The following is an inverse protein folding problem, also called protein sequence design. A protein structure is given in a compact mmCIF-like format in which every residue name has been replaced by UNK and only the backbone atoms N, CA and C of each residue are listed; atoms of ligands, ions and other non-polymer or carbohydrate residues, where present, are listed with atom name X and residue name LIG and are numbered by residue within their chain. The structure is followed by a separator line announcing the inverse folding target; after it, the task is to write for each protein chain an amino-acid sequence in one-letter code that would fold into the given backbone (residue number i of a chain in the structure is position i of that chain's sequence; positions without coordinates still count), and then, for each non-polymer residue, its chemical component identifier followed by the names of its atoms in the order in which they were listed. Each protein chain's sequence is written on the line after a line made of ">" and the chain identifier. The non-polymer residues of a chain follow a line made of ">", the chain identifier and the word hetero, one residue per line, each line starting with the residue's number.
data_IF_240503570548
#
_entry.id   IF_240503570548
#
_cell.length_a   1.000
_cell.length_b   1.000
_cell.length_c   1.000
_cell.angle_alpha   90.00
_cell.angle_beta   90.00
_cell.angle_gamma   90.00
#
_symmetry.space_group_name_H-M   'P 1'
#
loop_
_entity.id
_entity.type
_entity.pdbx_description
1 polymer ?
#
# COMPACT_ATOMS: atom_id res chain seq x y z
N UNK A 1 2.23 -21.59 48.35
CA UNK A 1 2.26 -23.37 47.82
C UNK A 1 2.44 -23.15 47.02
N UNK A 2 3.53 -24.69 46.54
CA UNK A 2 4.15 -25.10 45.34
C UNK A 2 2.95 -24.97 43.94
N UNK A 3 1.57 -24.86 44.34
CA UNK A 3 0.49 -24.75 43.54
C UNK A 3 0.05 -23.82 42.97
N UNK A 4 0.52 -22.51 44.16
CA UNK A 4 0.08 -20.99 43.37
C UNK A 4 1.26 -20.65 42.57
N UNK A 5 2.43 -20.89 42.86
CA UNK A 5 3.33 -20.97 41.74
C UNK A 5 3.46 -21.37 40.84
N UNK A 6 3.01 -22.51 40.73
CA UNK A 6 2.61 -23.39 39.00
C UNK A 6 1.62 -22.99 38.27
N UNK A 7 0.58 -22.17 39.09
CA UNK A 7 0.11 -21.32 38.45
C UNK A 7 0.31 -20.12 37.92
N UNK A 8 0.75 -19.26 38.36
CA UNK A 8 1.51 -18.20 38.06
C UNK A 8 2.52 -18.39 37.26
N UNK A 9 3.61 -19.32 37.07
CA UNK A 9 4.36 -20.13 36.53
C UNK A 9 4.21 -20.30 34.93
N UNK A 10 2.44 -20.96 35.04
CA UNK A 10 2.23 -21.09 33.78
C UNK A 10 1.20 -20.01 32.98
N UNK A 11 0.39 -19.38 34.23
CA UNK A 11 0.09 -17.33 33.43
C UNK A 11 1.58 -16.93 32.76
N UNK A 12 2.42 -17.16 33.41
CA UNK A 12 3.59 -16.32 32.79
C UNK A 12 4.24 -17.13 31.39
N UNK A 13 4.27 -18.42 31.31
CA UNK A 13 4.33 -18.85 30.22
C UNK A 13 3.69 -18.89 28.54
N UNK A 14 2.00 -18.45 29.27
CA UNK A 14 1.47 -18.30 28.34
C UNK A 14 1.43 -17.02 27.97
N UNK A 15 1.55 -15.98 28.69
CA UNK A 15 1.97 -14.33 28.48
C UNK A 15 3.27 -14.70 27.18
N UNK A 16 4.00 -15.21 27.44
CA UNK A 16 5.54 -14.97 26.67
C UNK A 16 5.61 -15.62 25.32
N UNK A 17 4.54 -17.26 25.24
CA UNK A 17 4.13 -17.37 24.46
C UNK A 17 3.45 -16.39 23.38
N UNK A 18 2.29 -15.70 23.85
CA UNK A 18 1.73 -14.83 23.10
C UNK A 18 2.65 -13.52 22.75
N UNK A 19 3.53 -13.33 23.70
CA UNK A 19 4.46 -11.90 23.10
C UNK A 19 5.55 -12.79 21.82
N UNK A 20 6.00 -13.52 22.18
CA UNK A 20 6.37 -14.41 20.95
C UNK A 20 5.80 -14.49 19.54
N UNK A 21 4.62 -14.44 19.73
CA UNK A 21 3.78 -14.94 18.75
C UNK A 21 3.24 -13.34 18.29
N UNK A 22 3.54 -12.73 19.08
CA UNK A 22 2.79 -11.53 17.97
C UNK A 22 4.64 -10.54 17.66
N UNK A 23 5.34 -11.03 18.26
CA UNK A 23 6.61 -10.24 17.82
C UNK A 23 7.42 -11.41 16.09
N UNK A 24 6.54 -12.31 15.98
CA UNK A 24 7.27 -13.03 14.98
C UNK A 24 6.41 -12.26 13.83
N UNK A 25 5.56 -12.13 13.43
CA UNK A 25 4.68 -10.89 12.78
C UNK A 25 5.26 -9.60 12.47
N UNK A 26 5.24 -9.13 13.67
CA UNK A 26 6.22 -7.81 13.62
C UNK A 26 7.47 -7.89 13.32
N UNK A 27 8.00 -8.81 13.91
CA UNK A 27 9.63 -8.64 13.09
C UNK A 27 9.79 -9.43 11.64
N UNK A 28 8.74 -10.23 11.14
CA UNK A 28 9.37 -10.67 9.48
C UNK A 28 8.36 -9.29 9.20
N UNK A 29 7.49 -8.66 9.05
CA UNK A 29 7.68 -7.24 8.51
C UNK A 29 8.26 -6.18 8.33
N UNK A 30 9.32 -5.94 9.74
CA UNK A 30 10.39 -5.67 9.78
C UNK A 30 11.30 -5.87 8.42
N UNK A 31 11.75 -7.25 8.65
CA UNK A 31 12.59 -7.97 7.48
C UNK A 31 11.86 -7.59 6.69
N UNK A 32 10.70 -8.05 6.05
CA UNK A 32 10.33 -7.58 4.95
C UNK A 32 10.46 -6.10 3.76
N UNK A 33 10.27 -5.50 5.36
CA UNK A 33 10.34 -3.87 4.78
C UNK A 33 12.04 -3.42 3.83
N UNK A 34 12.60 -4.47 5.12
CA UNK A 34 14.23 -4.20 4.55
C UNK A 34 14.35 -4.82 3.45
N UNK A 35 14.34 -5.79 3.29
CA UNK A 35 14.60 -6.45 2.12
C UNK A 35 13.77 -5.47 0.71
N UNK A 36 12.49 -5.35 0.55
CA UNK A 36 11.56 -4.43 -0.25
C UNK A 36 12.41 -2.72 -0.14
N UNK A 37 13.22 -2.28 0.47
CA UNK A 37 14.15 -1.44 0.56
C UNK A 37 14.89 -1.47 -0.49
N UNK A 38 16.41 -2.45 0.01
CA UNK A 38 17.52 -2.94 -0.98
C UNK A 38 16.63 -3.06 -2.32
N UNK A 39 15.71 -4.20 -2.46
CA UNK A 39 15.08 -4.15 -3.63
C UNK A 39 14.58 -2.75 -4.48
N UNK A 40 15.14 -0.98 -4.35
CA UNK A 40 15.01 -0.25 -4.97
C UNK A 40 13.45 0.29 -4.27
N UNK A 41 12.23 -0.04 -3.59
CA UNK A 41 11.36 0.18 -3.70
C UNK A 41 11.36 1.89 -2.97
N UNK A 42 10.53 2.72 -4.01
CA UNK A 42 10.18 4.10 -3.31
C UNK A 42 10.16 3.79 -1.78
N UNK A 43 10.37 5.17 -1.00
CA UNK A 43 9.88 5.63 0.10
C UNK A 43 8.36 5.52 0.32
N UNK A 44 7.89 5.77 -0.47
CA UNK A 44 6.20 5.84 -0.82
C UNK A 44 5.70 4.65 -0.33
N UNK A 45 5.75 3.88 -1.42
CA UNK A 45 6.00 2.54 -1.13
C UNK A 45 5.64 1.63 0.31
N UNK A 46 7.27 1.59 0.78
CA UNK A 46 7.04 1.01 1.46
C UNK A 46 6.39 1.70 2.85
N UNK A 47 6.35 2.66 2.81
CA UNK A 47 5.39 3.54 4.08
C UNK A 47 3.76 2.82 3.80
N UNK A 48 2.95 2.74 2.59
CA UNK A 48 2.36 2.11 2.38
C UNK A 48 2.05 0.85 2.58
N UNK A 49 3.34 -0.44 2.55
CA UNK A 49 2.94 -1.48 2.85
C UNK A 49 3.56 -1.52 4.50
N UNK A 50 3.95 -0.41 5.17
CA UNK A 50 3.96 -0.72 6.30
C UNK A 50 2.55 -0.50 7.55
N UNK A 51 1.93 0.95 6.95
CA UNK A 51 0.69 1.09 7.08
C UNK A 51 -0.03 -0.28 7.05
N UNK A 52 -0.63 -1.18 5.91
CA UNK A 52 -1.34 -1.41 5.88
C UNK A 52 -0.40 -2.93 6.50
N UNK A 53 0.49 -3.54 6.70
CA UNK A 53 0.93 -4.90 7.49
C UNK A 53 0.61 -4.41 8.83
N UNK A 54 0.99 -3.39 9.01
CA UNK A 54 0.59 -3.01 11.11
C UNK A 54 -0.39 -3.18 11.24
N UNK A 55 -1.24 -2.87 10.84
CA UNK A 55 -2.63 -2.98 10.90
C UNK A 55 -3.75 -4.21 10.59
N UNK A 56 -2.61 -5.07 9.69
CA UNK A 56 -3.14 -6.35 9.89
C UNK A 56 -2.63 -7.26 11.19
N UNK A 57 -1.13 -6.83 11.06
CA UNK A 57 -0.51 -7.36 12.79
C UNK A 57 -1.30 -7.30 13.95
N UNK A 58 -1.65 -5.93 13.76
CA UNK A 58 -2.71 -4.94 15.24
C UNK A 58 -3.96 -6.20 15.52
N UNK A 59 -4.71 -6.71 14.07
CA UNK A 59 -5.72 -7.76 14.35
C UNK A 59 -5.40 -9.06 14.56
N UNK A 60 -4.45 -9.53 14.03
CA UNK A 60 -3.94 -11.49 13.66
C UNK A 60 -2.63 -11.27 14.75
N UNK A 61 -3.56 -11.80 15.42
CA UNK A 61 -2.25 -12.02 16.60
C UNK A 61 -1.35 -13.48 16.43
N UNK A 62 -2.15 -14.23 15.73
CA UNK A 62 -1.30 -15.78 15.32
C UNK A 62 0.56 -15.46 14.73
N UNK A 63 1.11 -16.40 14.95
CA UNK A 63 2.45 -16.75 14.64
C UNK A 63 1.99 -16.79 12.73
N UNK A 64 2.90 -16.14 12.05
CA UNK A 64 3.04 -16.16 10.55
C UNK A 64 2.79 -17.84 10.07
N UNK A 65 3.48 -18.44 10.67
CA UNK A 65 3.14 -19.76 9.98
C UNK A 65 1.73 -20.86 10.48
N UNK A 66 0.86 -20.21 10.79
CA UNK A 66 -0.13 -20.28 11.80
C UNK A 66 -1.87 -19.50 11.37
N UNK A 67 -0.90 -18.38 10.56
CA UNK A 67 -2.44 -17.76 10.19
C UNK A 67 -2.80 -18.39 8.48
N UNK A 68 -3.74 -18.82 8.06
CA UNK A 68 -4.83 -19.03 7.70
C UNK A 68 -5.36 -18.26 6.56
N UNK A 69 -6.12 -18.87 5.15
CA UNK A 69 -6.76 -18.10 4.53
C UNK A 69 -8.31 -17.77 5.01
N UNK A 70 -8.40 -18.36 5.93
CA UNK A 70 -9.96 -17.57 6.61
C UNK A 70 -9.76 -16.16 7.62
N UNK A 71 -8.43 -16.02 8.53
CA UNK A 71 -7.83 -15.53 8.97
C UNK A 71 -7.52 -13.77 7.99
N UNK A 72 -7.03 -13.93 6.47
CA UNK A 72 -7.24 -13.23 5.95
C UNK A 72 -8.69 -12.66 5.53
N UNK A 73 -9.36 -13.73 5.20
CA UNK A 73 -11.10 -13.54 5.23
C UNK A 73 -11.25 -12.36 6.38
N UNK A 74 -11.73 -12.74 7.26
CA UNK A 74 -12.04 -12.35 8.79
C UNK A 74 -11.11 -10.77 8.48
N UNK A 75 -10.14 -10.67 8.23
CA UNK A 75 -9.31 -9.08 8.45
C UNK A 75 -9.96 -8.26 7.15
N UNK A 76 -10.13 -8.58 6.05
CA UNK A 76 -10.98 -8.26 4.45
C UNK A 76 -12.29 -7.72 5.06
N UNK A 77 -13.00 -8.74 5.55
CA UNK A 77 -13.71 -8.18 6.44
C UNK A 77 -14.28 -7.23 7.41
N UNK A 78 -13.43 -7.07 8.01
CA UNK A 78 -13.03 -6.17 9.38
C UNK A 78 -12.82 -4.52 8.30
N UNK A 79 -12.11 -4.94 7.55
CA UNK A 79 -11.35 -3.68 6.77
C UNK A 79 -12.84 -3.37 6.24
N UNK A 80 -13.44 -3.52 5.49
CA UNK A 80 -15.11 -3.18 4.64
C UNK A 80 -16.45 -2.95 5.92
N UNK A 81 -16.38 -4.21 6.59
CA UNK A 81 -17.68 -3.86 7.72
C UNK A 81 -17.05 -2.45 8.44
N UNK A 82 -16.06 -2.52 8.96
CA UNK A 82 -15.34 -1.44 10.38
C UNK A 82 -15.11 -0.01 9.60
N UNK A 83 -14.20 -0.39 8.95
CA UNK A 83 -13.78 0.87 8.28
C UNK A 83 -14.07 1.60 7.15
N UNK A 84 -14.93 0.80 6.34
CA UNK A 84 -16.20 0.97 5.21
C UNK A 84 -15.12 1.94 4.19
N UNK A 85 -14.21 1.27 4.03
CA UNK A 85 -12.95 1.20 2.93
C UNK A 85 -13.85 0.62 1.62
N UNK A 86 -13.30 1.98 1.26
CA UNK A 86 -13.82 2.16 -0.92
C UNK A 86 -13.24 0.80 -1.19
N UNK A 87 -13.86 0.17 -2.19
CA UNK A 87 -12.92 -1.42 -3.03
C UNK A 87 -11.03 -1.21 -3.65
N UNK A 88 -11.46 0.25 -4.16
CA UNK A 88 -9.94 0.32 -4.34
C UNK A 88 -8.46 0.25 -2.81
N UNK A 89 -9.65 0.82 -2.39
CA UNK A 89 -8.56 0.67 -0.87
C UNK A 89 -8.34 -0.52 -0.25
N UNK A 90 -9.19 -1.39 -0.25
CA UNK A 90 -9.35 -3.00 0.17
C UNK A 90 -8.70 -3.65 -0.78
N UNK A 91 -8.58 -3.41 -2.43
CA UNK A 91 -7.67 -3.91 -3.10
C UNK A 91 -6.14 -3.64 -2.87
N UNK A 92 -6.43 -2.46 -2.47
CA UNK A 92 -4.47 -1.95 -1.95
C UNK A 92 -4.04 -3.19 -0.56
N UNK A 93 -4.68 -3.22 0.53
CA UNK A 93 -4.66 -3.82 1.13
C UNK A 93 -4.34 -5.43 0.98
N UNK A 94 -5.31 -5.91 0.16
CA UNK A 94 -4.95 -7.26 -0.39
C UNK A 94 -3.80 -7.44 -0.89
N UNK A 95 -3.26 -6.58 -2.21
CA UNK A 95 -1.81 -6.53 -2.88
C UNK A 95 -0.77 -6.32 -1.66
N UNK A 96 -0.82 -5.80 -0.99
CA UNK A 96 -0.03 -5.74 0.34
C UNK A 96 0.31 -6.76 0.90
N UNK A 97 -0.56 -7.51 1.21
CA UNK A 97 -1.06 -8.87 2.30
C UNK A 97 0.02 -9.39 1.33
N UNK A 98 -0.45 -10.28 0.35
CA UNK A 98 -0.32 -10.98 -1.41
C UNK A 98 1.12 -10.73 -1.25
N UNK A 99 1.77 -9.29 -1.52
CA UNK A 99 3.05 -9.14 -1.88
C UNK A 99 4.03 -9.70 -0.30
N UNK A 100 3.45 -9.18 0.85
CA UNK A 100 4.00 -10.15 2.06
C UNK A 100 4.32 -11.66 2.12
N UNK A 101 3.24 -12.36 1.86
CA UNK A 101 3.31 -13.52 2.13
C UNK A 101 3.21 -14.62 0.82
N UNK A 102 3.71 -13.59 -0.22
CA UNK A 102 4.70 -14.16 -1.50
C UNK A 102 6.19 -14.46 -1.15
N UNK A 103 6.87 -13.40 -0.46
CA UNK A 103 8.02 -13.02 -0.33
C UNK A 103 8.02 -14.19 0.72
N UNK A 104 7.20 -14.24 2.17
CA UNK A 104 7.53 -15.44 3.39
C UNK A 104 7.29 -16.50 2.29
N UNK A 105 6.33 -17.13 1.59
CA UNK A 105 6.64 -18.25 0.72
C UNK A 105 7.97 -18.54 0.09
N UNK A 106 8.63 -17.39 -0.53
CA UNK A 106 9.48 -17.35 -1.35
C UNK A 106 10.94 -17.71 -0.85
N UNK A 107 10.56 -17.35 0.60
CA UNK A 107 11.96 -17.14 1.61
C UNK A 107 12.16 -18.32 2.52
N UNK A 108 11.04 -19.29 2.01
CA UNK A 108 10.95 -20.36 2.80
C UNK A 108 10.44 -20.03 4.17
N UNK A 109 9.87 -19.41 4.73
CA UNK A 109 9.74 -19.14 6.21
C UNK A 109 8.28 -19.42 6.54
N UNK A 110 6.91 -19.81 5.09
CA UNK A 110 5.86 -20.39 5.32
C UNK A 110 6.02 -21.45 4.66
N UNK A 111 5.07 -22.76 4.84
CA UNK A 111 5.10 -24.01 3.97
C UNK A 111 3.96 -23.66 2.73
N UNK A 112 2.69 -22.93 3.15
CA UNK A 112 1.76 -22.83 2.51
C UNK A 112 1.48 -21.18 2.69
N UNK A 113 1.17 -20.75 1.26
CA UNK A 113 0.68 -18.97 1.20
C UNK A 113 -0.92 -18.96 1.45
N UNK A 114 -1.57 -18.69 2.26
CA UNK A 114 -2.36 -18.07 2.95
C UNK A 114 -3.51 -17.22 1.77
N UNK A 115 -2.73 -16.68 1.09
CA UNK A 115 -3.33 -15.62 0.24
C UNK A 115 -3.54 -16.54 -1.33
N UNK A 116 -3.30 -17.42 -1.35
CA UNK A 116 -3.62 -18.48 -2.91
C UNK A 116 -4.87 -18.62 -3.05
N UNK A 117 -5.62 -18.62 -2.40
CA UNK A 117 -7.35 -18.51 -2.66
C UNK A 117 -8.04 -17.21 -2.47
N UNK A 118 -7.05 -16.08 -2.18
CA UNK A 118 -7.82 -14.73 -2.20
C UNK A 118 -8.26 -14.22 -3.69
N UNK A 119 -8.98 -14.25 -3.88
CA UNK A 119 -9.36 -13.18 -5.14
C UNK A 119 -8.60 -11.42 -5.27
N UNK A 120 -8.53 -11.51 -6.70
CA UNK A 120 -8.82 -9.45 -6.48
C UNK A 120 -10.20 -9.17 -6.33
N UNK A 121 -10.41 -8.20 -6.03
CA UNK A 121 -11.76 -7.17 -5.74
C UNK A 121 -11.99 -7.36 -7.23
N UNK A 122 -13.13 -7.45 -7.81
CA UNK A 122 -13.65 -6.61 -8.88
C UNK A 122 -14.25 -5.34 -8.59
N UNK A 123 -13.52 -4.06 -9.21
CA UNK A 123 -13.66 -3.08 -9.07
C UNK A 123 -14.21 -2.74 -10.32
N UNK A 124 -15.36 -2.00 -10.29
CA UNK A 124 -16.04 -1.44 -11.38
C UNK A 124 -15.43 -0.04 -11.66
N UNK A 125 -15.36 -0.15 -13.44
CA UNK A 125 -14.70 1.08 -13.66
C UNK A 125 -15.77 2.06 -14.22
N UNK A 126 -16.72 2.12 -12.92
CA UNK A 126 -17.95 3.27 -13.24
C UNK A 126 -17.56 4.67 -11.96
N UNK A 127 -17.32 5.67 -12.94
CA UNK A 127 -16.34 6.91 -12.34
C UNK A 127 -14.87 6.66 -12.83
N UNK A 128 -14.60 6.45 -13.86
CA UNK A 128 -13.25 6.54 -14.65
C UNK A 128 -12.82 8.31 -14.55
N UNK A 129 -12.14 8.56 -14.35
CA UNK A 129 -11.80 9.93 -14.63
C UNK A 129 -11.97 10.47 -16.58
N UNK A 130 -12.83 10.99 -16.68
CA UNK A 130 -13.31 11.60 -18.29
C UNK A 130 -12.07 12.19 -18.31
N UNK A 131 -11.69 12.62 -19.41
CA UNK A 131 -10.76 13.91 -20.04
C UNK A 131 -11.39 14.56 -20.37
N UNK A 132 -11.12 16.04 -20.14
CA UNK A 132 -11.91 17.07 -20.47
C UNK A 132 -12.38 17.31 -22.32
N UNK A 133 -13.39 17.46 -22.17
CA UNK A 133 -14.05 17.66 -23.86
C UNK A 133 -12.93 19.67 -24.09
N UNK A 134 -13.18 19.47 -25.47
CA UNK A 134 -12.31 20.84 -26.42
C UNK A 134 -12.86 22.16 -25.54
N UNK A 135 -14.53 22.32 -25.62
CA UNK A 135 -14.97 22.93 -24.79
C UNK A 135 -14.72 23.49 -23.30
N UNK A 136 -14.76 22.45 -22.47
CA UNK A 136 -13.92 22.81 -20.63
C UNK A 136 -12.79 23.12 -21.21
N UNK A 137 -11.70 22.38 -21.96
CA UNK A 137 -10.68 22.76 -22.02
C UNK A 137 -10.51 24.67 -22.47
N UNK A 138 -11.17 25.00 -23.23
CA UNK A 138 -11.35 26.60 -23.46
C UNK A 138 -11.66 27.73 -22.38
N UNK A 139 -13.02 26.57 -21.97
CA UNK A 139 -13.78 27.34 -20.64
C UNK A 139 -12.10 27.45 -19.26
N UNK A 140 -11.34 26.28 -19.56
CA UNK A 140 -10.44 26.61 -18.64
C UNK A 140 -9.25 27.76 -19.09
N UNK A 141 -8.79 27.57 -20.53
CA UNK A 141 -7.82 28.53 -20.89
C UNK A 141 -8.65 30.24 -20.78
N UNK A 142 -9.77 30.14 -21.00
CA UNK A 142 -10.82 31.64 -19.98
C UNK A 142 -10.00 31.72 -19.11
N UNK A 143 -10.62 31.12 -18.15
CA UNK A 143 -10.52 31.52 -16.95
C UNK A 143 -9.01 31.56 -15.98
N UNK A 144 -8.08 31.50 -16.82
CA UNK A 144 -6.84 31.89 -16.62
C UNK A 144 -6.61 33.48 -16.43
N UNK A 145 -5.71 33.74 -15.36
CA UNK A 145 -5.83 35.45 -15.04
C UNK A 145 -4.05 35.41 -15.78
N UNK A 146 -3.68 34.70 -15.09
CA UNK A 146 -1.90 34.96 -15.76
C UNK A 146 -1.23 33.98 -16.35
N UNK A 147 -0.43 34.84 -17.29
CA UNK A 147 1.05 34.13 -18.28
C UNK A 147 0.94 32.58 -17.66
N UNK A 148 0.97 32.78 -16.56
CA UNK A 148 1.82 31.72 -15.45
C UNK A 148 0.38 30.19 -15.51
N UNK A 149 -0.41 30.48 -15.10
CA UNK A 149 -1.20 29.65 -15.08
C UNK A 149 -1.60 29.37 -16.48
N UNK A 150 -2.14 30.27 -17.41
CA UNK A 150 -2.07 29.82 -18.99
C UNK A 150 -0.54 28.73 -19.40
N UNK A 151 0.57 29.13 -19.79
CA UNK A 151 1.63 28.40 -19.73
C UNK A 151 1.52 27.23 -18.96
N UNK A 152 1.05 27.00 -17.64
CA UNK A 152 0.93 25.36 -17.27
C UNK A 152 0.14 24.56 -17.43
N UNK A 153 -1.68 25.51 -18.09
CA UNK A 153 -2.53 24.05 -18.62
C UNK A 153 -2.19 23.96 -19.76
N UNK A 154 -1.79 25.21 -20.95
CA UNK A 154 -0.65 24.44 -22.33
C UNK A 154 0.27 23.90 -22.08
N UNK A 155 1.35 23.53 -21.16
CA UNK A 155 2.01 22.46 -20.73
C UNK A 155 1.92 21.20 -20.36
N UNK A 156 0.43 21.31 -19.42
CA UNK A 156 -0.01 19.76 -19.26
C UNK A 156 -0.80 19.20 -20.38
N UNK A 157 -1.37 19.79 -20.86
CA UNK A 157 -2.26 19.75 -22.19
C UNK A 157 -1.04 18.86 -23.49
N UNK A 158 -0.04 20.53 -23.96
CA UNK A 158 0.56 19.37 -24.73
C UNK A 158 1.47 18.03 -24.37
N UNK A 159 1.89 18.45 -23.26
CA UNK A 159 2.77 17.68 -22.90
C UNK A 159 2.61 15.85 -22.05
N UNK A 160 1.35 15.92 -21.68
CA UNK A 160 0.58 14.89 -20.60
C UNK A 160 1.69 14.39 -19.64
N UNK A 161 2.62 15.78 -19.19
CA UNK A 161 3.15 15.07 -18.29
C UNK A 161 2.28 14.71 -17.28
N UNK A 162 2.64 13.98 -15.65
CA UNK A 162 1.90 14.21 -14.79
C UNK A 162 2.29 15.59 -14.02
N UNK A 163 1.26 15.83 -12.81
CA UNK A 163 1.44 17.02 -11.91
C UNK A 163 2.87 16.52 -11.55
N UNK A 164 2.79 15.82 -10.59
CA UNK A 164 4.16 15.71 -10.05
C UNK A 164 5.58 15.52 -10.79
N UNK A 165 5.67 15.49 -12.03
CA UNK A 165 6.66 15.60 -13.29
C UNK A 165 7.22 16.98 -13.31
N UNK A 166 5.67 17.45 -13.69
CA UNK A 166 5.73 19.27 -13.94
C UNK A 166 6.31 20.04 -12.78
N UNK A 167 5.85 19.65 -11.63
CA UNK A 167 6.34 19.92 -10.06
C UNK A 167 7.57 20.35 -9.90
N UNK A 168 8.08 19.09 -10.09
CA UNK A 168 9.93 19.07 -10.00
C UNK A 168 10.58 19.03 -11.63
N UNK A 169 10.02 20.10 -12.79
CA UNK A 169 10.84 20.83 -13.84
C UNK A 169 11.48 21.61 -13.40
N UNK A 170 12.74 21.98 -13.63
CA UNK A 170 13.82 22.89 -13.96
C UNK A 170 13.65 23.28 -15.42
N UNK A 171 14.30 24.66 -14.97
CA UNK A 171 14.63 25.43 -16.55
C UNK A 171 15.37 24.88 -16.92
N UNK A 172 16.12 23.76 -16.76
CA UNK A 172 17.57 23.27 -17.54
C UNK A 172 16.47 21.84 -18.10
N UNK A 173 15.81 21.54 -17.65
CA UNK A 173 14.91 20.07 -18.43
C UNK A 173 14.27 20.52 -19.54
N UNK A 174 14.03 21.82 -19.50
CA UNK A 174 13.61 22.31 -21.32
C UNK A 174 14.05 22.84 -22.15
N UNK A 175 14.09 21.98 -23.23
CA UNK A 175 14.98 22.22 -24.64
C UNK A 175 14.00 23.17 -25.64
N UNK A 176 13.83 24.64 -25.99
CA UNK A 176 13.03 25.44 -26.73
C UNK A 176 13.29 24.78 -28.09
N UNK A 177 14.49 24.60 -28.22
CA UNK A 177 15.01 24.49 -29.64
C UNK A 177 14.34 23.20 -30.28
N UNK A 178 14.60 22.17 -29.61
CA UNK A 178 13.72 21.07 -30.11
C UNK A 178 12.52 20.43 -29.48
N UNK A 179 12.21 21.60 -28.86
CA UNK A 179 10.74 21.72 -28.30
C UNK A 179 10.79 20.44 -27.64
N UNK A 180 11.19 19.85 -26.69
CA UNK A 180 11.69 18.85 -25.59
C UNK A 180 11.54 19.12 -24.58
N UNK A 181 11.12 17.92 -23.37
CA UNK A 181 11.22 18.10 -22.06
C UNK A 181 11.52 17.26 -21.48
N UNK A 182 12.86 16.94 -20.91
CA UNK A 182 13.19 15.77 -20.05
C UNK A 182 12.12 15.43 -18.79
N UNK A 183 11.38 14.62 -17.86
CA UNK A 183 10.71 14.21 -16.99
C UNK A 183 11.55 12.79 -16.22
#
# INVERSE_FOLDING_TARGET
>A
TAEELDAILKGYIIFKENDEQRSDLKRRIKHYLGAKKIDGLSARTLANYRSHLELFASKVTKSTAKITTDDIRGYIAFLDETRNLKETSLQTHINSLRAFFGWLTMEEKIKKNPMSKIKSIKIDKVGARQALTVEELERLRDACVTYREKALIEFLVSSGCRLSEVAQLNASDLDPIGRTVRV
#
